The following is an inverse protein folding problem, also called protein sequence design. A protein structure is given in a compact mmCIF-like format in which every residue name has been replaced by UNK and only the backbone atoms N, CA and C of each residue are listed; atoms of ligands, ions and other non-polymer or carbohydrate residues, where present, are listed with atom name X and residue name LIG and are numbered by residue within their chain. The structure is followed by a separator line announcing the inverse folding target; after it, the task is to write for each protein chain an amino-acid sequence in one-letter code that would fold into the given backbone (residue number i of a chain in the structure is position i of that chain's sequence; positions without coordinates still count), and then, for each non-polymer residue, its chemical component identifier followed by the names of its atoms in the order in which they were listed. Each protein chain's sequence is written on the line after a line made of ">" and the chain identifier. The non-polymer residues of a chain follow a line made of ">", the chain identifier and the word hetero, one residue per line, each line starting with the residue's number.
data_IF_245482617521
#
_entry.id   IF_245482617521
#
_cell.length_a   1.000
_cell.length_b   1.000
_cell.length_c   1.000
_cell.angle_alpha   90.00
_cell.angle_beta   90.00
_cell.angle_gamma   90.00
#
_symmetry.space_group_name_H-M   'P 1'
#
loop_
_entity.id
_entity.type
_entity.pdbx_description
1 polymer ?
#
# COMPACT_ATOMS: atom_id res chain seq x y z
N UNK A 1 59.24 38.89 -19.84
CA UNK A 1 58.08 38.21 -18.99
C UNK A 1 57.47 37.02 -18.78
N UNK A 2 58.30 36.03 -17.60
CA UNK A 2 57.65 35.06 -17.94
C UNK A 2 56.11 34.86 -17.03
N UNK A 3 55.69 34.56 -18.06
CA UNK A 3 53.98 34.01 -17.36
C UNK A 3 54.13 32.81 -16.51
N UNK A 4 54.24 32.58 -15.13
CA UNK A 4 53.75 31.47 -14.53
C UNK A 4 52.27 31.13 -14.61
N UNK A 5 51.97 29.75 -14.66
CA UNK A 5 50.56 29.72 -14.82
C UNK A 5 50.43 28.26 -13.83
N UNK A 6 49.74 28.91 -12.60
CA UNK A 6 49.60 28.20 -11.26
C UNK A 6 48.52 27.00 -11.66
N UNK A 7 48.61 26.13 -12.01
CA UNK A 7 47.80 25.10 -12.00
C UNK A 7 46.86 24.57 -10.04
N UNK A 8 45.96 24.78 -10.05
CA UNK A 8 45.56 24.73 -8.61
C UNK A 8 44.74 23.21 -9.20
N UNK A 9 45.27 22.24 -8.22
CA UNK A 9 45.01 20.72 -8.29
C UNK A 9 43.87 21.31 -7.31
N UNK A 10 42.89 20.94 -7.31
CA UNK A 10 41.42 20.79 -6.35
C UNK A 10 41.15 19.40 -6.36
N UNK A 11 41.55 19.44 -4.75
CA UNK A 11 41.05 17.61 -4.41
C UNK A 11 39.67 17.54 -4.08
N UNK A 12 39.44 16.40 -4.27
CA UNK A 12 37.97 16.33 -4.35
C UNK A 12 38.28 14.90 -2.99
N UNK A 13 37.91 15.33 -1.91
CA UNK A 13 37.62 14.54 -0.70
C UNK A 13 35.91 13.78 -0.64
N UNK A 14 36.10 12.89 -1.43
CA UNK A 14 35.22 11.68 -1.28
C UNK A 14 34.77 11.46 -0.10
N UNK A 15 33.59 11.52 0.75
CA UNK A 15 33.24 11.24 2.17
C UNK A 15 32.05 10.20 1.50
N UNK A 16 32.64 8.81 1.22
CA UNK A 16 31.65 7.64 1.82
C UNK A 16 31.23 7.44 3.00
N UNK A 17 30.48 8.14 2.99
CA UNK A 17 29.77 7.72 4.76
C UNK A 17 29.35 6.21 4.35
N UNK A 18 30.37 5.51 4.81
CA UNK A 18 29.93 3.94 5.45
C UNK A 18 28.98 3.79 6.33
N UNK A 19 27.40 3.19 5.90
CA UNK A 19 26.58 3.22 6.70
C UNK A 19 26.92 2.11 7.84
N UNK A 20 26.98 2.08 8.76
CA UNK A 20 26.80 1.58 10.21
C UNK A 20 26.43 0.38 10.36
N UNK A 21 26.69 -0.55 10.56
CA UNK A 21 26.35 -2.00 10.14
C UNK A 21 26.34 -2.68 11.80
N UNK A 22 25.43 -2.25 13.00
CA UNK A 22 25.67 -2.80 13.83
C UNK A 22 25.72 -4.49 13.73
N UNK A 23 26.47 -4.70 14.55
CA UNK A 23 27.11 -6.63 14.89
C UNK A 23 25.26 -6.94 14.35
N UNK A 24 25.20 -8.07 13.33
CA UNK A 24 23.88 -8.47 13.15
C UNK A 24 23.48 -9.02 14.22
N UNK A 25 22.36 -8.59 15.01
CA UNK A 25 21.53 -9.07 16.42
C UNK A 25 21.01 -10.44 15.33
N UNK A 26 21.48 -11.66 15.12
CA UNK A 26 21.03 -12.84 14.47
C UNK A 26 20.51 -13.76 16.03
N UNK A 27 19.13 -12.93 16.30
CA UNK A 27 18.56 -13.77 17.36
C UNK A 27 17.67 -15.80 16.63
N UNK A 28 18.18 -16.48 16.95
CA UNK A 28 17.47 -17.61 16.53
C UNK A 28 15.71 -17.61 16.80
N UNK A 29 15.26 -16.53 17.41
CA UNK A 29 14.00 -16.56 17.56
C UNK A 29 13.16 -15.68 16.70
N UNK A 30 12.13 -16.38 16.64
CA UNK A 30 11.09 -15.80 15.30
C UNK A 30 9.74 -15.94 16.49
N UNK A 31 9.19 -14.57 16.62
CA UNK A 31 8.50 -14.26 17.34
C UNK A 31 7.10 -14.00 16.92
N UNK A 32 6.09 -14.57 17.37
CA UNK A 32 4.71 -14.23 17.04
C UNK A 32 4.54 -12.72 16.71
N UNK A 33 3.66 -12.52 15.29
CA UNK A 33 3.28 -11.41 14.86
C UNK A 33 1.77 -11.17 14.99
N UNK A 34 1.14 -10.59 15.27
CA UNK A 34 -1.18 -10.54 15.48
C UNK A 34 -0.77 -9.35 15.27
N UNK A 35 -1.58 -9.23 13.91
CA UNK A 35 -2.10 -7.68 13.18
C UNK A 35 -3.32 -7.53 13.00
N UNK A 36 -4.33 -7.22 13.42
CA UNK A 36 -5.64 -7.32 13.08
C UNK A 36 -6.73 -6.08 14.18
N UNK A 37 -7.80 -6.51 14.05
CA UNK A 37 -8.96 -5.66 14.81
C UNK A 37 -10.26 -6.44 14.93
N UNK A 38 -11.15 -6.14 16.11
CA UNK A 38 -12.70 -6.42 16.36
C UNK A 38 -13.66 -5.50 15.63
N UNK A 39 -14.30 -5.89 14.12
CA UNK A 39 -15.03 -4.45 13.95
C UNK A 39 -16.87 -5.24 14.30
N UNK A 40 -16.89 -4.12 14.72
CA UNK A 40 -18.82 -4.63 15.33
C UNK A 40 -19.33 -4.20 14.11
N UNK A 41 -19.15 -3.47 12.94
CA UNK A 41 -19.99 -3.37 12.17
C UNK A 41 -19.82 -4.21 10.56
N UNK A 42 -18.99 -4.95 10.29
CA UNK A 42 -18.73 -5.72 9.55
C UNK A 42 -17.21 -7.18 10.00
N UNK A 43 -16.81 -7.51 9.01
CA UNK A 43 -15.80 -8.75 9.42
C UNK A 43 -14.99 -8.18 10.19
N UNK A 44 -14.28 -9.05 10.99
CA UNK A 44 -13.25 -8.98 11.66
C UNK A 44 -12.03 -9.88 11.39
N UNK A 45 -10.76 -8.91 11.58
CA UNK A 45 -9.69 -9.71 10.54
C UNK A 45 -8.41 -9.94 11.75
N UNK A 46 -8.02 -11.13 11.56
CA UNK A 46 -6.53 -11.30 12.30
C UNK A 46 -5.62 -11.88 11.72
N UNK A 47 -3.96 -10.96 11.18
CA UNK A 47 -3.44 -11.75 10.53
C UNK A 47 -2.04 -12.15 11.36
N UNK A 48 -1.66 -13.64 11.32
CA UNK A 48 -0.78 -14.22 11.65
C UNK A 48 0.39 -14.31 10.89
N UNK A 49 1.32 -13.96 11.45
CA UNK A 49 2.87 -14.31 10.84
C UNK A 49 4.18 -14.51 12.01
N UNK A 50 5.30 -14.37 11.41
CA UNK A 50 6.85 -14.13 12.48
C UNK A 50 7.22 -13.46 11.77
N UNK A 51 8.42 -13.12 13.21
CA UNK A 51 9.68 -11.76 13.10
C UNK A 51 10.21 -12.40 11.88
N UNK A 52 11.62 -12.06 11.22
CA UNK A 52 12.18 -12.47 10.82
C UNK A 52 13.52 -11.66 10.66
N UNK A 53 14.87 -12.10 10.69
CA UNK A 53 15.88 -10.92 10.34
C UNK A 53 15.93 -10.14 9.09
N UNK A 54 16.78 -8.73 9.30
CA UNK A 54 16.31 -7.95 8.35
C UNK A 54 17.41 -8.55 7.05
N UNK A 55 18.32 -8.97 7.40
CA UNK A 55 19.37 -9.87 6.46
C UNK A 55 18.37 -10.54 5.57
N UNK A 56 17.48 -10.86 5.59
CA UNK A 56 16.62 -12.22 5.26
C UNK A 56 15.56 -11.37 3.94
N UNK A 57 15.63 -12.06 2.46
CA UNK A 57 14.90 -11.33 1.67
C UNK A 57 13.72 -12.00 1.21
N UNK A 58 13.43 -12.91 2.23
CA UNK A 58 12.04 -13.57 1.57
C UNK A 58 10.78 -12.78 2.57
N UNK A 59 9.47 -12.92 2.72
CA UNK A 59 8.81 -12.34 2.82
C UNK A 59 8.70 -13.41 4.32
N UNK A 60 8.00 -12.76 5.76
CA UNK A 60 7.60 -12.73 6.46
C UNK A 60 7.05 -14.09 6.03
N UNK A 61 7.36 -15.10 7.55
CA UNK A 61 6.40 -16.48 7.64
C UNK A 61 5.61 -16.40 8.23
N UNK A 62 4.38 -17.02 7.38
CA UNK A 62 2.91 -16.77 8.03
C UNK A 62 2.30 -18.34 9.10
N UNK A 63 2.13 -17.52 9.54
CA UNK A 63 1.13 -18.57 11.10
C UNK A 63 -0.35 -18.95 10.57
N UNK A 64 0.04 -20.43 9.79
CA UNK A 64 -1.69 -20.60 9.53
C UNK A 64 -1.61 -21.92 10.65
N UNK A 65 -3.15 -22.51 10.12
CA UNK A 65 -3.89 -23.86 11.48
C UNK A 65 -3.83 -23.82 12.41
N UNK A 66 -3.56 -22.57 13.31
CA UNK A 66 -3.86 -22.01 14.35
C UNK A 66 -5.20 -21.98 14.68
N UNK A 67 -5.95 -22.02 16.00
CA UNK A 67 -6.88 -21.94 16.46
C UNK A 67 -7.16 -20.58 17.03
N UNK A 68 -7.80 -19.50 15.88
CA UNK A 68 -7.80 -18.19 16.72
C UNK A 68 -9.81 -17.95 17.41
N UNK A 69 -9.60 -17.48 18.37
CA UNK A 69 -10.61 -16.76 19.06
C UNK A 69 -10.85 -15.94 19.76
N UNK A 70 -11.73 -15.28 19.82
CA UNK A 70 -12.58 -14.19 20.48
C UNK A 70 -13.17 -14.53 22.11
N UNK A 71 -13.16 -13.91 22.68
CA UNK A 71 -14.38 -14.34 23.95
C UNK A 71 -14.46 -12.80 24.44
N UNK A 72 -16.07 -12.97 24.70
CA UNK A 72 -16.25 -12.02 25.49
C UNK A 72 -16.65 -12.02 27.05
N UNK A 73 -16.55 -10.77 27.40
CA UNK A 73 -16.53 -10.32 29.36
C UNK A 73 -17.64 -11.33 29.62
N UNK A 74 -18.76 -10.76 28.88
CA UNK A 74 -20.07 -10.99 28.98
C UNK A 74 -21.01 -12.36 27.76
N UNK A 75 -19.82 -12.52 26.95
CA UNK A 75 -20.24 -13.28 26.19
C UNK A 75 -19.65 -14.60 25.56
N UNK A 76 -20.45 -15.55 24.76
CA UNK A 76 -19.59 -16.44 24.84
C UNK A 76 -18.05 -16.79 23.80
N UNK A 77 -17.55 -17.37 23.79
CA UNK A 77 -16.71 -17.08 22.97
C UNK A 77 -16.88 -17.72 21.02
N UNK A 78 -15.94 -17.19 20.21
CA UNK A 78 -16.36 -17.11 18.78
C UNK A 78 -15.13 -17.30 17.98
N UNK A 79 -15.37 -18.32 17.11
CA UNK A 79 -13.90 -19.07 16.59
C UNK A 79 -13.57 -18.41 14.96
N UNK A 80 -12.69 -17.76 14.83
CA UNK A 80 -12.17 -16.92 13.55
C UNK A 80 -11.91 -18.39 12.52
N UNK A 81 -12.28 -18.40 11.08
CA UNK A 81 -12.06 -19.02 10.27
C UNK A 81 -10.60 -18.88 9.74
N UNK A 82 -10.01 -19.66 9.59
CA UNK A 82 -8.47 -19.62 8.29
C UNK A 82 -8.89 -19.67 7.01
N UNK A 83 -8.09 -18.60 6.46
CA UNK A 83 -8.40 -18.09 5.41
C UNK A 83 -7.15 -18.87 4.67
N UNK A 84 -6.02 -19.77 5.47
CA UNK A 84 -5.02 -20.70 4.75
C UNK A 84 -4.22 -19.76 4.18
N UNK A 85 -4.18 -18.85 4.19
CA UNK A 85 -2.82 -17.47 3.64
C UNK A 85 -2.73 -16.85 5.16
N UNK A 86 -2.35 -17.34 6.55
CA UNK A 86 -2.24 -16.31 7.64
C UNK A 86 -3.37 -15.40 8.18
N UNK A 87 -4.38 -15.59 7.19
CA UNK A 87 -4.88 -14.38 7.55
C UNK A 87 -6.75 -15.57 8.02
N UNK A 88 -6.85 -14.62 9.38
CA UNK A 88 -8.36 -15.54 10.27
C UNK A 88 -9.22 -14.48 10.13
N UNK A 89 -10.79 -14.82 9.66
CA UNK A 89 -11.96 -14.09 10.03
C UNK A 89 -12.86 -14.56 10.26
N UNK A 90 -13.70 -13.29 11.11
CA UNK A 90 -14.79 -13.56 12.12
C UNK A 90 -16.10 -12.85 11.08
N UNK A 91 -16.77 -13.10 10.91
CA UNK A 91 -18.14 -12.84 9.91
C UNK A 91 -18.50 -11.33 11.17
N UNK A 92 -19.70 -10.81 10.04
CA UNK A 92 -19.91 -9.56 11.12
C UNK A 92 -21.05 -10.19 12.02
N UNK A 93 -21.57 -9.74 13.07
CA UNK A 93 -21.84 -9.65 14.41
C UNK A 93 -21.44 -10.80 15.30
N UNK A 94 -20.33 -10.51 15.32
CA UNK A 94 -19.63 -11.36 16.01
C UNK A 94 -18.75 -10.76 17.33
N UNK A 95 -18.84 -9.10 17.40
CA UNK A 95 -18.72 -8.10 18.56
C UNK A 95 -19.55 -7.62 18.46
N UNK A 96 -19.74 -6.78 19.56
CA UNK A 96 -20.93 -5.44 19.65
C UNK A 96 -20.11 -4.43 20.77
N UNK A 97 -20.59 -3.52 20.07
CA UNK A 97 -20.26 -1.98 20.60
C UNK A 97 -20.20 -2.03 22.13
N UNK A 98 -19.03 -1.39 22.49
CA UNK A 98 -19.63 -1.49 24.03
C UNK A 98 -19.17 -2.15 25.44
N UNK A 99 -18.83 -3.48 24.45
CA UNK A 99 -18.33 -4.54 24.96
C UNK A 99 -16.61 -4.67 24.93
N UNK A 100 -16.15 -5.54 25.79
CA UNK A 100 -14.79 -6.48 26.09
C UNK A 100 -14.68 -7.29 25.33
N UNK A 101 -13.74 -7.41 24.90
CA UNK A 101 -13.06 -9.10 24.33
C UNK A 101 -11.42 -8.90 24.56
N UNK A 102 -11.58 -10.38 24.78
CA UNK A 102 -9.79 -10.71 24.35
C UNK A 102 -9.66 -11.73 23.44
N UNK A 103 -8.33 -11.76 22.64
CA UNK A 103 -7.70 -12.74 21.78
C UNK A 103 -6.90 -14.06 22.53
N UNK A 104 -7.48 -14.73 21.69
CA UNK A 104 -6.64 -16.70 22.64
C UNK A 104 -6.54 -17.11 21.15
N UNK A 105 -4.77 -17.12 21.05
CA UNK A 105 -4.85 -18.18 19.77
C UNK A 105 -3.64 -19.34 20.30
N UNK A 106 -4.08 -20.60 19.52
CA UNK A 106 -3.66 -21.74 20.03
C UNK A 106 -3.04 -21.86 18.69
N UNK A 107 -1.33 -21.95 18.54
CA UNK A 107 -0.47 -22.40 17.53
C UNK A 107 -0.68 -23.54 16.96
N UNK A 108 0.03 -23.97 15.49
CA UNK A 108 -0.36 -25.46 15.06
C UNK A 108 0.92 -26.30 15.68
N UNK A 109 1.55 -25.42 16.51
CA UNK A 109 2.72 -25.82 17.45
C UNK A 109 2.96 -26.14 18.93
N UNK A 110 1.52 -26.03 19.17
CA UNK A 110 0.89 -25.94 20.52
C UNK A 110 1.31 -24.60 21.41
N UNK A 111 2.01 -24.01 20.84
CA UNK A 111 2.08 -22.62 22.06
C UNK A 111 0.75 -21.49 21.81
N UNK A 112 0.40 -21.03 23.38
CA UNK A 112 -0.94 -20.77 23.42
C UNK A 112 -0.54 -19.00 23.90
N UNK A 113 -1.28 -18.02 23.22
CA UNK A 113 -1.04 -16.50 23.58
C UNK A 113 -2.24 -15.98 23.84
N UNK A 114 -2.48 -14.68 24.00
CA UNK A 114 -3.66 -13.74 24.50
C UNK A 114 -3.56 -12.88 24.36
N UNK A 115 -4.40 -11.45 24.08
CA UNK A 115 -4.39 -10.79 24.58
C UNK A 115 -5.51 -10.03 25.58
N UNK A 116 -4.77 -8.99 26.06
CA UNK A 116 -5.31 -8.07 27.48
C UNK A 116 -7.20 -7.73 26.98
N UNK A 117 -8.12 -7.73 26.89
CA UNK A 117 -9.87 -7.16 27.08
C UNK A 117 -9.76 -6.25 26.81
N UNK A 118 -10.20 -5.30 25.37
CA UNK A 118 -10.31 -4.38 25.08
C UNK A 118 -11.44 -4.07 24.79
N UNK A 119 -11.64 -2.67 24.74
CA UNK A 119 -12.91 -2.28 24.41
C UNK A 119 -13.75 -1.81 23.26
N UNK A 120 -14.93 -2.62 22.33
CA UNK A 120 -15.29 -2.53 21.29
C UNK A 120 -15.94 -1.12 21.13
N UNK A 121 -15.09 -0.16 20.31
CA UNK A 121 -15.10 1.40 20.33
C UNK A 121 -16.38 1.54 19.36
N UNK A 122 -17.58 2.49 18.87
CA UNK A 122 -18.06 3.14 17.92
C UNK A 122 -17.64 4.03 17.56
N UNK A 123 -17.24 4.07 16.20
CA UNK A 123 -16.88 4.96 15.28
C UNK A 123 -17.48 6.03 14.96
N UNK A 124 -17.55 7.37 15.28
CA UNK A 124 -18.37 8.45 14.52
C UNK A 124 -18.13 8.40 13.09
N UNK A 125 -19.17 9.06 12.52
CA UNK A 125 -19.19 9.20 11.07
C UNK A 125 -17.97 10.17 10.62
N UNK A 126 -17.33 10.07 9.37
CA UNK A 126 -16.92 11.14 8.46
C UNK A 126 -17.82 12.02 7.81
N UNK A 127 -17.19 13.10 8.31
CA UNK A 127 -18.31 14.24 8.16
C UNK A 127 -17.70 14.52 6.53
N UNK A 128 -16.63 14.81 6.14
CA UNK A 128 -16.16 14.79 4.87
C UNK A 128 -14.66 14.79 5.02
N UNK A 129 -14.66 13.63 3.05
CA UNK A 129 -13.12 13.61 3.11
C UNK A 129 -13.36 14.55 1.79
N UNK A 130 -12.04 15.53 1.72
CA UNK A 130 -11.94 16.73 0.41
C UNK A 130 -10.59 16.41 0.22
N UNK A 131 -10.47 17.51 -0.52
CA UNK A 131 -9.49 17.51 -1.31
C UNK A 131 -8.85 19.33 -1.78
N UNK A 132 -7.76 19.59 -2.10
CA UNK A 132 -7.33 20.74 -2.44
C UNK A 132 -5.81 20.76 -3.25
N UNK A 133 -6.51 21.47 -4.41
CA UNK A 133 -5.62 21.65 -5.17
C UNK A 133 -4.40 22.86 -4.93
N UNK A 134 -2.77 22.50 -4.74
CA UNK A 134 -1.84 23.11 -4.16
C UNK A 134 -1.05 23.26 -5.29
N UNK A 135 0.25 24.09 -5.13
CA UNK A 135 1.10 24.25 -6.44
C UNK A 135 1.68 22.99 -6.99
N UNK A 136 1.98 22.07 -6.55
CA UNK A 136 2.81 20.83 -6.79
C UNK A 136 2.24 19.87 -6.85
N UNK A 137 0.61 19.62 -6.54
CA UNK A 137 -0.39 18.74 -6.74
C UNK A 137 -1.52 18.60 -5.83
N UNK A 138 -2.54 17.68 -5.42
CA UNK A 138 -3.38 17.51 -4.54
C UNK A 138 -3.16 17.37 -3.39
N UNK A 139 -3.43 18.06 -2.18
CA UNK A 139 -3.83 17.69 -0.49
C UNK A 139 -4.54 16.71 -0.68
N UNK A 140 -5.35 15.62 -0.22
CA UNK A 140 -6.46 15.04 0.54
C UNK A 140 -6.59 15.52 2.01
N UNK A 141 -7.46 15.20 2.74
CA UNK A 141 -8.19 15.43 3.98
C UNK A 141 -9.12 14.83 4.32
N UNK A 142 -9.17 14.23 5.34
CA UNK A 142 -10.53 13.82 6.16
C UNK A 142 -11.05 15.26 7.62
N UNK A 143 -12.32 14.98 7.93
CA UNK A 143 -12.80 15.76 8.42
C UNK A 143 -13.99 15.02 9.30
N UNK A 144 -13.62 14.89 11.07
CA UNK A 144 -14.79 14.07 11.41
C UNK A 144 -15.17 14.91 12.74
N UNK A 145 -16.00 15.11 13.27
CA UNK A 145 -16.72 14.86 14.68
C UNK A 145 -17.47 14.01 15.57
N UNK A 146 -17.03 14.13 16.95
CA UNK A 146 -18.02 13.24 17.86
C UNK A 146 -19.01 14.12 18.26
N UNK A 147 -20.51 14.36 18.08
CA UNK A 147 -21.59 15.30 19.05
C UNK A 147 -21.62 14.42 20.42
N UNK A 148 -21.43 13.17 20.58
CA UNK A 148 -21.28 12.43 21.48
C UNK A 148 -19.92 12.83 23.15
N UNK A 149 -18.97 13.30 22.26
CA UNK A 149 -18.05 13.64 22.95
C UNK A 149 -17.23 12.02 23.40
N UNK A 150 -17.26 11.15 23.19
CA UNK A 150 -17.20 9.75 23.20
C UNK A 150 -15.64 9.36 22.42
N UNK A 151 -14.89 9.95 21.58
CA UNK A 151 -14.46 9.70 21.01
C UNK A 151 -13.29 10.68 20.88
N UNK A 152 -12.18 10.49 21.26
CA UNK A 152 -11.09 11.09 21.96
C UNK A 152 -9.96 11.14 20.94
N UNK A 153 -9.72 9.73 20.10
CA UNK A 153 -8.93 8.94 19.00
C UNK A 153 -9.09 8.45 18.14
N UNK A 154 -8.08 8.85 17.06
CA UNK A 154 -8.70 8.88 15.52
C UNK A 154 -7.85 7.65 15.05
N UNK A 155 -8.04 7.01 14.21
CA UNK A 155 -7.43 6.75 12.85
C UNK A 155 -7.66 6.41 11.64
N UNK A 156 -7.25 7.13 10.86
CA UNK A 156 -7.41 6.61 9.53
C UNK A 156 -6.44 5.64 8.64
N UNK A 157 -6.88 4.72 7.55
CA UNK A 157 -6.28 4.46 6.51
C UNK A 157 -7.08 4.77 4.80
N UNK A 158 -6.33 4.41 4.07
CA UNK A 158 -6.92 5.09 2.77
C UNK A 158 -6.72 4.12 1.70
N UNK A 159 -6.95 4.01 1.03
CA UNK A 159 -7.48 3.07 -0.21
C UNK A 159 -7.30 3.66 -1.83
N UNK A 160 -6.23 4.50 -2.20
CA UNK A 160 -6.49 4.97 -3.63
C UNK A 160 -6.61 3.98 -4.54
N UNK A 161 -6.77 4.44 -5.58
CA UNK A 161 -7.46 3.66 -6.97
C UNK A 161 -7.41 4.85 -8.39
N UNK A 162 -6.57 4.50 -9.60
CA UNK A 162 -6.45 5.30 -10.13
C UNK A 162 -6.47 4.74 -11.49
N UNK A 163 -7.20 5.57 -12.64
CA UNK A 163 -7.44 4.71 -13.48
C UNK A 163 -6.02 5.46 -15.16
N UNK A 164 -5.48 4.29 -15.57
CA UNK A 164 -4.46 4.80 -16.85
C UNK A 164 -4.35 4.39 -17.90
N UNK A 165 -3.50 4.85 -18.88
CA UNK A 165 -3.59 3.84 -20.11
C UNK A 165 -1.83 3.66 -20.17
N UNK A 166 -1.57 2.85 -20.98
CA UNK A 166 -0.85 2.53 -21.85
C UNK A 166 -0.18 3.41 -22.57
N UNK A 167 1.08 4.02 -22.77
CA UNK A 167 1.87 4.69 -23.93
C UNK A 167 1.33 4.11 -25.11
N UNK A 168 1.13 3.49 -25.96
CA UNK A 168 -0.11 3.01 -27.22
C UNK A 168 -0.75 1.94 -26.87
N UNK A 169 -1.54 1.52 -27.32
CA UNK A 169 -3.11 1.29 -28.10
C UNK A 169 -2.16 -0.09 -28.88
N UNK A 170 -2.36 -1.39 -28.67
CA UNK A 170 -1.86 -2.72 -29.31
C UNK A 170 -3.04 -2.98 -29.58
N UNK A 171 -2.84 -3.17 -31.07
CA UNK A 171 -4.14 -4.09 -31.78
C UNK A 171 -3.85 -5.84 -32.42
N UNK A 172 -2.50 -5.44 -32.26
CA UNK A 172 -1.87 -6.95 -32.59
C UNK A 172 -1.53 -8.08 -31.31
N UNK A 173 -1.54 -9.11 -31.58
CA UNK A 173 -0.77 -9.96 -30.69
C UNK A 173 0.06 -10.93 -31.06
N UNK A 174 0.82 -11.69 -30.46
CA UNK A 174 1.56 -12.56 -31.28
C UNK A 174 1.38 -14.07 -30.29
N UNK A 175 1.18 -14.91 -30.56
CA UNK A 175 0.10 -15.96 -30.37
C UNK A 175 0.75 -17.22 -31.25
N UNK A 176 1.10 -18.32 -30.90
CA UNK A 176 1.17 -19.79 -31.70
C UNK A 176 2.54 -19.32 -32.57
N UNK A 177 3.23 -18.56 -32.39
CA UNK A 177 4.08 -17.78 -33.81
C UNK A 177 3.93 -16.91 -34.85
N UNK A 178 2.31 -16.61 -34.37
CA UNK A 178 1.69 -16.13 -35.30
C UNK A 178 1.36 -14.52 -34.96
N UNK A 179 1.39 -13.66 -35.36
CA UNK A 179 0.48 -12.15 -35.21
C UNK A 179 -1.03 -12.75 -35.45
N UNK A 180 -1.67 -12.15 -34.76
CA UNK A 180 -3.05 -11.69 -34.90
C UNK A 180 -3.95 -10.68 -33.78
N UNK A 181 -5.18 -10.40 -34.45
CA UNK A 181 -5.72 -8.98 -33.68
C UNK A 181 -5.94 -9.68 -32.45
N UNK A 182 -5.36 -8.55 -31.23
CA UNK A 182 -5.75 -8.48 -29.96
C UNK A 182 -6.76 -8.61 -30.23
N UNK A 183 -7.58 -9.25 -28.58
CA UNK A 183 -8.78 -9.51 -28.29
C UNK A 183 -9.24 -8.67 -27.06
N UNK A 184 -7.99 -8.62 -26.07
CA UNK A 184 -8.05 -8.81 -24.79
C UNK A 184 -7.65 -7.03 -24.85
N UNK A 185 -8.13 -5.87 -24.60
CA UNK A 185 -7.54 -4.59 -24.08
C UNK A 185 -6.78 -4.95 -22.93
N UNK A 186 -5.20 -4.55 -23.38
CA UNK A 186 -3.95 -4.69 -22.49
C UNK A 186 -3.91 -2.79 -22.62
N UNK A 187 -4.34 -2.28 -22.90
CA UNK A 187 -4.37 -0.40 -23.01
C UNK A 187 -5.05 0.45 -21.70
N UNK A 188 -5.85 -0.30 -21.36
CA UNK A 188 -6.48 0.40 -20.00
C UNK A 188 -7.05 -0.35 -18.74
N UNK A 189 -6.11 0.43 -17.85
CA UNK A 189 -6.17 -0.18 -16.71
C UNK A 189 -6.32 0.65 -15.08
N UNK A 190 -6.47 -0.01 -14.04
CA UNK A 190 -6.64 0.27 -13.19
C UNK A 190 -5.60 0.04 -11.93
N UNK A 191 -5.19 0.57 -10.92
CA UNK A 191 -4.03 0.46 -9.60
C UNK A 191 -4.60 0.67 -8.42
N UNK A 192 -4.93 -0.02 -7.41
CA UNK A 192 -5.13 0.10 -6.25
C UNK A 192 -3.89 -0.25 -5.12
N UNK A 193 -3.50 0.94 -4.60
CA UNK A 193 -2.59 0.95 -3.36
C UNK A 193 -3.74 1.22 -1.91
N UNK A 194 -2.96 0.53 -0.76
CA UNK A 194 -3.35 1.38 -0.01
C UNK A 194 -2.19 1.80 0.86
N UNK A 195 -2.72 2.55 1.92
CA UNK A 195 -1.85 3.48 2.30
C UNK A 195 -0.55 2.91 3.35
N UNK A 196 0.62 3.25 3.19
CA UNK A 196 1.41 2.95 4.14
C UNK A 196 1.80 3.49 5.35
N UNK A 197 1.28 4.66 5.39
CA UNK A 197 2.06 5.33 6.80
C UNK A 197 0.79 5.39 7.79
N UNK A 198 0.69 5.89 9.11
CA UNK A 198 0.13 5.71 10.32
C UNK A 198 -0.80 6.83 10.45
N UNK A 199 -1.96 6.97 10.16
CA UNK A 199 -2.99 8.29 10.20
C UNK A 199 -3.64 8.36 11.48
N UNK A 200 -2.81 9.21 12.88
CA UNK A 200 -3.82 9.26 13.80
C UNK A 200 -3.27 10.51 14.43
N UNK A 201 -4.74 10.99 14.79
CA UNK A 201 -4.70 12.35 15.51
C UNK A 201 -6.02 12.09 17.03
N UNK A 202 -5.92 12.83 18.18
CA UNK A 202 -6.50 13.11 18.41
C UNK A 202 -6.83 14.74 19.57
N UNK A 203 -8.39 14.24 19.82
CA UNK A 203 -9.01 15.90 20.01
C UNK A 203 -9.53 16.27 21.69
N UNK A 204 -8.16 15.10 22.57
CA UNK A 204 -8.12 15.19 24.30
C UNK A 204 -7.76 17.07 24.23
N UNK A 205 -7.01 17.56 23.86
CA UNK A 205 -6.43 18.99 23.72
C UNK A 205 -7.60 19.99 22.67
N UNK A 206 -8.85 19.58 22.49
CA UNK A 206 -9.64 20.64 22.23
C UNK A 206 -10.99 20.04 22.77
N UNK A 207 -11.74 21.55 23.03
CA UNK A 207 -13.23 21.81 23.55
C UNK A 207 -14.01 20.69 22.95
N UNK A 208 -13.97 21.04 21.78
CA UNK A 208 -15.03 19.93 21.10
C UNK A 208 -14.19 19.03 20.66
N UNK A 209 -14.92 17.88 20.31
CA UNK A 209 -14.69 16.15 19.71
C UNK A 209 -14.63 16.60 18.06
N UNK A 210 -13.68 17.37 17.49
CA UNK A 210 -13.53 17.50 15.92
C UNK A 210 -11.90 17.73 15.39
N UNK A 211 -12.20 16.65 14.68
CA UNK A 211 -10.51 16.79 13.75
C UNK A 211 -11.02 17.32 12.32
N UNK A 212 -10.62 18.60 12.28
CA UNK A 212 -11.17 19.14 10.79
C UNK A 212 -9.77 19.36 10.29
N UNK A 213 -10.34 18.90 8.82
CA UNK A 213 -8.88 18.77 7.60
C UNK A 213 -7.61 18.46 8.12
N UNK A 214 -7.72 16.81 8.69
CA UNK A 214 -6.55 16.40 8.98
C UNK A 214 -5.95 15.52 7.55
N UNK A 215 -4.51 15.86 7.13
CA UNK A 215 -4.13 15.23 6.03
C UNK A 215 -3.46 14.13 5.49
N UNK A 216 -4.27 13.73 4.74
CA UNK A 216 -3.75 12.15 4.44
C UNK A 216 -2.98 11.97 3.82
N UNK A 217 -3.00 11.84 2.30
CA UNK A 217 -2.43 12.05 1.03
C UNK A 217 -2.03 13.41 0.39
N UNK A 218 -0.94 13.47 0.16
CA UNK A 218 -0.47 14.41 -1.07
C UNK A 218 -0.18 13.70 -2.26
N UNK A 219 -0.86 14.02 -3.43
CA UNK A 219 -0.50 13.60 -5.32
C UNK A 219 -0.02 14.38 -6.19
N UNK A 220 1.07 14.25 -6.15
CA UNK A 220 2.25 14.95 -6.97
C UNK A 220 1.64 15.45 -8.54
N UNK A 221 1.67 16.29 -8.76
CA UNK A 221 1.24 16.84 -10.33
C UNK A 221 2.16 16.51 -11.20
N UNK A 222 3.43 16.42 -10.95
CA UNK A 222 4.51 16.10 -12.08
C UNK A 222 5.27 15.11 -11.75
N UNK A 223 5.69 14.20 -10.55
CA UNK A 223 6.08 13.02 -10.09
C UNK A 223 4.92 11.79 -10.00
N UNK A 224 4.09 11.92 -10.89
CA UNK A 224 2.83 10.81 -10.63
C UNK A 224 1.56 10.99 -11.79
N UNK A 225 1.53 9.73 -12.29
CA UNK A 225 0.14 9.67 -13.52
C UNK A 225 -1.01 9.47 -12.44
N UNK A 226 -1.13 9.84 -11.22
CA UNK A 226 -2.06 9.15 -10.85
C UNK A 226 -3.31 10.11 -10.98
N UNK A 227 -3.16 11.82 -10.85
CA UNK A 227 -4.35 12.52 -11.15
C UNK A 227 -4.90 12.37 -13.12
N UNK A 228 -4.10 11.93 -13.77
CA UNK A 228 -3.88 12.04 -14.97
C UNK A 228 -5.62 11.96 -15.39
N UNK A 229 -6.13 11.02 -15.48
CA UNK A 229 -6.99 10.09 -16.09
C UNK A 229 -8.72 10.38 -14.98
N UNK A 230 -8.17 10.08 -14.13
CA UNK A 230 -9.49 9.68 -12.54
C UNK A 230 -8.85 9.48 -11.78
N UNK A 231 -9.17 9.72 -10.62
CA UNK A 231 -8.55 8.90 -9.49
C UNK A 231 -9.72 8.84 -8.38
N UNK A 232 -9.73 7.66 -7.19
CA UNK A 232 -10.36 7.72 -6.41
C UNK A 232 -9.55 7.65 -4.88
N UNK A 233 -10.28 7.91 -3.88
CA UNK A 233 -9.40 7.90 -2.67
C UNK A 233 -10.83 7.18 -1.39
N UNK A 234 -10.51 6.33 -1.14
CA UNK A 234 -11.47 5.58 0.12
C UNK A 234 -11.05 5.79 1.16
N UNK A 235 -11.86 6.57 1.98
CA UNK A 235 -10.89 6.55 3.79
C UNK A 235 -11.75 5.49 4.76
N UNK A 236 -11.07 5.18 4.96
CA UNK A 236 -11.40 4.03 6.37
C UNK A 236 -11.16 4.75 7.69
N UNK A 237 -11.96 5.12 8.32
CA UNK A 237 -12.14 5.75 9.64
C UNK A 237 -12.50 4.80 10.75
N UNK A 238 -11.01 5.06 12.08
CA UNK A 238 -11.71 4.09 13.12
C UNK A 238 -11.64 4.48 14.36
N UNK A 239 -12.57 4.73 15.25
CA UNK A 239 -11.84 4.92 16.60
C UNK A 239 -11.38 4.41 17.96
N UNK A 240 -10.27 4.69 18.74
CA UNK A 240 -9.37 4.35 19.41
C UNK A 240 -9.72 4.30 20.70
N UNK A 241 -9.55 3.47 21.95
CA UNK A 241 -8.83 3.79 23.07
C UNK A 241 -8.13 4.43 23.23
N UNK A 242 -7.61 4.86 24.45
CA UNK A 242 -6.06 5.53 24.86
C UNK A 242 -5.09 4.71 24.54
N UNK A 243 -4.97 4.25 24.88
CA UNK A 243 -3.84 2.86 24.92
C UNK A 243 -3.76 2.50 23.87
N UNK A 244 -4.62 1.78 22.92
CA UNK A 244 -4.30 1.71 21.10
C UNK A 244 -3.39 3.13 20.39
N UNK A 245 -4.44 4.27 21.12
CA UNK A 245 -3.79 5.62 20.18
C UNK A 245 -2.40 5.47 20.36
N UNK A 246 -1.92 5.71 21.96
CA UNK A 246 -0.28 5.65 22.50
C UNK A 246 0.58 4.46 21.32
N UNK A 247 -0.02 3.22 21.39
CA UNK A 247 0.42 2.25 20.59
C UNK A 247 1.02 2.79 19.15
N UNK A 248 -0.09 2.81 18.79
CA UNK A 248 -0.29 3.53 17.30
C UNK A 248 1.01 4.81 16.91
N UNK A 249 0.53 5.61 18.12
CA UNK A 249 1.83 7.10 18.18
C UNK A 249 3.08 6.78 18.25
N UNK A 250 3.93 5.65 19.36
CA UNK A 250 5.09 5.17 19.42
C UNK A 250 5.18 3.94 18.35
N UNK A 251 4.39 3.43 17.72
CA UNK A 251 4.43 2.75 16.46
C UNK A 251 5.39 3.92 15.17
N UNK A 252 4.28 4.31 15.25
CA UNK A 252 4.75 5.70 14.36
C UNK A 252 6.00 6.25 14.23
N UNK A 253 6.55 7.03 15.66
CA UNK A 253 7.62 7.82 15.95
C UNK A 253 8.83 6.09 15.88
N UNK A 254 8.83 5.15 15.71
CA UNK A 254 9.61 3.93 15.25
C UNK A 254 10.31 4.05 14.39
N UNK A 255 8.44 4.05 13.08
CA UNK A 255 8.92 3.50 11.84
C UNK A 255 8.79 4.72 10.64
N UNK A 256 8.44 6.07 11.05
CA UNK A 256 8.57 6.76 10.34
C UNK A 256 9.22 8.41 10.63
N UNK A 257 9.91 8.68 11.61
CA UNK A 257 10.91 9.66 12.04
C UNK A 257 11.90 8.96 12.34
N UNK A 258 12.25 8.03 11.18
CA UNK A 258 13.81 7.51 10.95
C UNK A 258 14.15 8.41 9.68
N UNK A 259 15.46 9.12 9.80
CA UNK A 259 16.32 9.19 8.60
C UNK A 259 17.52 10.78 8.95
N UNK A 260 17.69 10.88 10.42
CA UNK A 260 18.69 12.42 10.56
C UNK A 260 19.37 11.11 11.44
N UNK A 261 20.69 11.73 11.88
CA UNK A 261 21.49 11.07 13.03
C UNK A 261 21.13 11.51 13.98
N UNK A 262 20.08 12.80 14.01
CA UNK A 262 19.56 13.14 15.88
C UNK A 262 18.33 12.40 16.01
N UNK A 263 18.13 11.21 15.37
CA UNK A 263 16.65 10.72 15.25
C UNK A 263 16.62 9.79 16.71
N UNK A 264 15.81 9.89 17.52
CA UNK A 264 16.09 8.82 18.47
C UNK A 264 15.98 7.49 18.71
N UNK A 265 16.89 6.73 18.86
CA UNK A 265 17.27 5.33 19.03
C UNK A 265 15.84 4.41 18.60
N UNK A 266 15.19 3.35 17.65
CA UNK A 266 14.10 2.82 17.73
C UNK A 266 13.90 2.40 19.10
N UNK A 267 12.55 2.05 19.59
CA UNK A 267 12.51 1.33 20.55
C UNK A 267 11.69 0.36 20.57
N UNK A 268 11.60 -1.03 21.42
CA UNK A 268 10.49 -1.70 21.00
C UNK A 268 8.85 -1.38 21.88
N UNK A 269 8.08 -1.40 20.76
CA UNK A 269 6.50 -0.64 21.24
C UNK A 269 5.80 -2.27 21.43
N UNK A 270 5.87 -1.99 22.64
CA UNK A 270 4.86 -3.08 23.56
C UNK A 270 3.10 -3.23 23.44
N UNK A 271 2.96 -4.34 22.39
CA UNK A 271 1.27 -4.27 22.37
C UNK A 271 0.46 -4.83 24.03
N UNK A 272 -0.69 -5.49 23.88
CA UNK A 272 -1.40 -6.15 24.14
C UNK A 272 -1.76 -7.22 24.24
N UNK A 273 -0.67 -7.88 23.61
CA UNK A 273 -0.53 -9.64 23.63
C UNK A 273 1.03 -10.08 24.31
N UNK A 274 0.50 -10.97 24.30
CA UNK A 274 1.35 -12.17 25.53
C UNK A 274 1.61 -13.44 25.78
N UNK A 275 2.73 -14.27 25.44
CA UNK A 275 2.69 -15.10 25.24
C UNK A 275 1.89 -16.19 26.31
N UNK A 276 0.98 -17.17 26.39
CA UNK A 276 0.77 -18.17 27.68
C UNK A 276 1.82 -18.83 27.89
N UNK A 277 1.95 -19.81 27.04
CA UNK A 277 3.15 -20.45 27.14
C UNK A 277 4.67 -20.47 27.83
N UNK A 278 4.75 -19.36 27.50
CA UNK A 278 6.30 -19.04 27.95
C UNK A 278 6.41 -16.93 28.32
N UNK A 279 6.04 -16.93 29.50
CA UNK A 279 6.00 -15.31 29.67
C UNK A 279 7.03 -14.63 29.65
N UNK A 280 8.39 -14.82 29.16
CA UNK A 280 9.89 -14.18 28.97
C UNK A 280 9.74 -14.07 27.04
N UNK A 281 8.73 -14.74 26.31
CA UNK A 281 8.60 -14.75 24.96
C UNK A 281 8.07 -13.54 24.66
N UNK A 282 8.55 -12.41 23.65
CA UNK A 282 7.90 -11.52 23.32
C UNK A 282 6.68 -11.44 21.95
N UNK A 283 5.52 -10.83 22.05
CA UNK A 283 4.65 -11.20 21.35
C UNK A 283 4.20 -9.95 20.45
N UNK A 284 4.90 -9.22 19.10
CA UNK A 284 4.51 -8.01 18.48
C UNK A 284 2.50 -8.19 17.96
N UNK A 285 2.30 -7.20 18.19
CA UNK A 285 1.21 -6.69 17.65
C UNK A 285 0.14 -5.94 18.69
N UNK A 286 -1.13 -5.20 18.28
CA UNK A 286 -1.88 -4.79 19.20
C UNK A 286 -3.35 -5.04 18.62
N UNK A 287 -4.30 -5.66 19.95
CA UNK A 287 -5.77 -5.95 19.05
C UNK A 287 -6.37 -4.74 19.58
N UNK A 288 -6.92 -4.15 18.56
CA UNK A 288 -7.90 -2.57 18.48
C UNK A 288 -9.39 -3.56 18.25
N UNK A 289 -10.54 -2.89 19.00
CA UNK A 289 -11.87 -3.25 18.91
C UNK A 289 -12.95 -1.76 18.66
N UNK A 290 -13.35 -1.73 16.78
CA UNK A 290 -14.19 -0.81 16.97
C UNK A 290 -15.24 -1.49 15.59
N UNK A 291 -15.91 -0.09 15.38
CA UNK A 291 -17.02 -0.38 14.24
C UNK A 291 -15.77 0.78 13.14
N UNK A 292 -15.94 0.28 11.82
CA UNK A 292 -15.26 1.11 10.72
C UNK A 292 -16.83 1.98 9.91
N UNK A 293 -16.14 3.06 9.67
CA UNK A 293 -17.14 4.51 9.10
C UNK A 293 -15.57 4.33 7.38
N UNK A 294 -16.82 3.92 6.96
CA UNK A 294 -16.17 4.56 4.98
C UNK A 294 -16.84 5.76 4.11
N UNK A 295 -15.74 6.43 3.96
CA UNK A 295 -16.43 7.72 2.75
C UNK A 295 -15.19 7.88 1.91
N UNK A 296 -16.10 7.28 0.17
CA UNK A 296 -15.32 7.45 -1.23
C UNK A 296 -15.28 8.34 -1.62
N UNK A 297 -14.44 9.27 -1.83
CA UNK A 297 -14.13 10.31 -3.46
C UNK A 297 -13.91 9.58 -4.52
N UNK A 298 -14.14 10.97 -5.46
CA UNK A 298 -13.44 11.07 -6.97
C UNK A 298 -13.09 12.50 -7.14
N UNK A 299 -11.78 12.20 -7.89
CA UNK A 299 -11.47 13.60 -8.97
C UNK A 299 -11.29 13.49 -10.09
N UNK A 300 -11.39 14.18 -10.79
CA UNK A 300 -11.77 14.26 -12.27
C UNK A 300 -10.86 15.66 -12.61
N UNK A 301 -9.82 14.75 -13.53
CA UNK A 301 -9.09 16.22 -13.87
C UNK A 301 -9.40 17.63 -14.76
N UNK A 302 -10.99 17.20 -14.85
CA UNK A 302 -11.54 18.77 -15.28
C UNK A 302 -11.55 18.83 -14.03
N UNK A 303 -11.67 18.62 -12.97
CA UNK A 303 -11.98 19.79 -11.66
C UNK A 303 -10.42 20.21 -11.01
N UNK A 304 -9.19 19.41 -11.97
CA UNK A 304 -7.94 20.16 -11.38
C UNK A 304 -7.52 21.52 -12.57
N UNK A 305 -6.68 22.22 -11.76
CA UNK A 305 -5.99 23.20 -12.80
C UNK A 305 -5.44 22.90 -14.01
N UNK A 306 -6.24 23.21 -15.19
CA UNK A 306 -6.15 22.88 -16.67
C UNK A 306 -4.55 23.84 -17.21
N UNK A 307 -3.91 24.29 -16.21
CA UNK A 307 -2.34 24.73 -16.29
C UNK A 307 -1.65 23.64 -15.90
N UNK A 308 -1.86 22.51 -15.34
CA UNK A 308 -0.88 21.03 -15.07
C UNK A 308 -0.94 20.61 -16.49
N UNK A 309 0.49 19.78 -16.53
CA UNK A 309 0.83 18.68 -17.31
C UNK A 309 1.28 17.83 -16.30
N UNK A 310 0.12 17.08 -16.03
CA UNK A 310 0.28 15.81 -15.46
C UNK A 310 1.04 14.81 -16.51
N UNK A 311 2.08 13.83 -15.79
CA UNK A 311 2.67 13.24 -16.94
C UNK A 311 2.09 11.89 -16.85
N UNK A 312 1.84 11.40 -18.46
CA UNK A 312 0.92 9.72 -18.40
C UNK A 312 2.12 8.69 -17.71
N UNK A 313 3.44 8.75 -17.33
CA UNK A 313 4.36 7.76 -17.06
C UNK A 313 5.46 7.15 -17.93
N UNK A 314 4.98 8.11 -18.81
CA UNK A 314 5.57 6.57 -20.31
C UNK A 314 5.93 7.88 -20.85
N UNK A 315 6.39 9.04 -20.60
CA UNK A 315 7.34 9.84 -21.75
C UNK A 315 8.67 9.04 -22.30
N UNK A 316 8.89 8.07 -21.84
CA UNK A 316 10.51 7.85 -22.71
C UNK A 316 10.39 6.27 -23.53
N UNK A 317 8.54 6.36 -23.29
CA UNK A 317 8.21 5.09 -24.58
C UNK A 317 8.23 5.40 -26.05
N UNK A 318 9.35 4.96 -26.74
CA UNK A 318 9.60 4.62 -27.61
C UNK A 318 9.87 4.06 -28.59
N UNK A 319 8.65 3.19 -29.44
CA UNK A 319 8.34 1.91 -30.13
C UNK A 319 9.03 2.17 -31.16
N UNK A 320 9.48 1.33 -31.81
CA UNK A 320 10.40 0.89 -33.41
C UNK A 320 9.78 0.25 -34.42
N UNK A 321 9.99 0.04 -35.54
CA UNK A 321 8.98 -0.44 -36.80
C UNK A 321 10.19 -1.60 -36.79
N UNK A 322 9.43 -2.87 -36.79
CA UNK A 322 10.68 -4.16 -36.96
C UNK A 322 9.70 -4.95 -38.18
N UNK A 323 10.79 -4.87 -39.64
CA UNK A 323 10.19 -5.69 -40.79
C UNK A 323 10.32 -7.32 -40.04
N UNK A 324 9.24 -7.40 -40.67
CA UNK A 324 8.83 -9.12 -41.06
C UNK A 324 10.40 -10.03 -41.57
N UNK A 325 10.97 -9.62 -42.33
CA UNK A 325 12.16 -10.25 -42.91
C UNK A 325 13.71 -9.19 -43.22
N UNK A 326 14.29 -8.56 -42.19
CA UNK A 326 15.05 -7.61 -42.23
C UNK A 326 16.04 -8.14 -42.73
N UNK A 327 17.26 -7.49 -43.30
CA UNK A 327 18.43 -7.77 -43.48
C UNK A 327 19.08 -8.65 -42.42
N UNK A 328 19.80 -9.31 -42.60
CA UNK A 328 21.28 -9.94 -41.36
C UNK A 328 21.93 -8.44 -41.05
N UNK A 329 22.14 -7.85 -39.88
CA UNK A 329 22.25 -8.65 -38.96
C UNK A 329 21.16 -8.45 -38.18
N UNK A 330 20.15 -7.63 -37.94
CA UNK A 330 18.72 -7.67 -37.54
C UNK A 330 17.71 -8.14 -36.96
N UNK A 331 17.10 -8.26 -35.81
CA UNK A 331 16.17 -9.53 -35.46
C UNK A 331 15.07 -9.02 -36.38
N UNK A 332 14.21 -10.19 -36.72
CA UNK A 332 12.20 -10.23 -37.46
C UNK A 332 11.59 -9.51 -36.13
N UNK A 333 10.61 -9.00 -36.45
CA UNK A 333 9.50 -9.04 -35.85
C UNK A 333 8.68 -9.93 -34.79
N UNK A 334 9.29 -11.46 -35.64
CA UNK A 334 8.74 -12.78 -35.08
C UNK A 334 9.67 -13.05 -33.91
N UNK A 335 11.10 -13.11 -34.08
CA UNK A 335 12.28 -13.26 -33.23
C UNK A 335 11.66 -12.38 -31.92
N UNK A 336 11.72 -10.83 -32.37
CA UNK A 336 11.59 -9.72 -31.13
C UNK A 336 10.28 -10.38 -30.30
N UNK A 337 8.98 -10.74 -31.34
CA UNK A 337 7.90 -10.93 -30.55
C UNK A 337 8.65 -12.25 -29.20
N UNK A 338 8.99 -13.20 -30.14
CA UNK A 338 9.63 -13.98 -29.22
C UNK A 338 10.35 -13.81 -27.99
N UNK A 339 10.99 -12.78 -27.87
CA UNK A 339 11.95 -12.52 -27.27
C UNK A 339 11.49 -11.52 -26.29
N UNK A 340 9.95 -11.09 -26.22
CA UNK A 340 8.42 -10.37 -25.43
C UNK A 340 8.50 -9.60 -25.67
N UNK A 341 9.04 -8.44 -26.72
CA UNK A 341 8.05 -7.26 -27.49
C UNK A 341 7.36 -7.60 -27.82
N UNK A 342 6.17 -6.17 -27.45
CA UNK A 342 4.79 -6.13 -27.92
C UNK A 342 4.82 -5.52 -29.28
N UNK A 343 3.54 -6.26 -30.01
CA UNK A 343 3.87 -5.61 -31.20
C UNK A 343 2.29 -5.05 -31.25
N UNK A 344 2.14 -3.56 -31.76
CA UNK A 344 0.84 -2.88 -31.48
C UNK A 344 -0.04 -2.30 -32.92
N UNK A 345 0.72 -2.50 -33.82
CA UNK A 345 0.19 -2.23 -35.04
C UNK A 345 0.81 -3.24 -36.32
N UNK A 346 0.50 -3.28 -37.62
CA UNK A 346 1.39 -3.63 -38.77
C UNK A 346 0.85 -2.79 -39.85
N UNK A 347 2.15 -2.32 -40.77
CA UNK A 347 2.83 -1.65 -41.67
C UNK A 347 2.50 -2.36 -43.15
N UNK A 348 1.58 -1.76 -44.05
CA UNK A 348 1.30 -2.02 -45.39
C UNK A 348 2.59 -1.63 -46.19
N UNK A 349 2.56 -2.04 -47.14
CA UNK A 349 3.27 -1.79 -47.96
C UNK A 349 2.29 -0.54 -49.10
N UNK A 350 2.66 0.24 -50.21
CA UNK A 350 2.14 0.72 -50.90
C UNK A 350 1.14 -0.51 -51.71
N UNK A 351 1.35 -1.58 -51.74
CA UNK A 351 0.81 -2.54 -52.18
C UNK A 351 -0.57 -3.66 -52.12
N UNK A 352 -0.49 -3.21 -50.49
CA UNK A 352 -1.36 -3.92 -49.42
C UNK A 352 -0.33 -4.89 -48.68
N UNK A 353 0.54 -5.18 -48.80
CA UNK A 353 1.38 -6.00 -48.29
C UNK A 353 1.98 -6.21 -47.34
N UNK A 354 1.72 -6.79 -45.76
CA UNK A 354 2.38 -7.11 -44.96
C UNK A 354 3.80 -6.81 -44.85
N UNK A 355 4.61 -5.86 -44.08
CA UNK A 355 6.01 -5.75 -44.29
C UNK A 355 6.67 -5.37 -43.01
N UNK A 356 5.60 -5.23 -41.92
CA UNK A 356 6.45 -4.58 -40.55
C UNK A 356 5.51 -4.70 -39.31
N UNK A 357 5.63 -4.49 -38.90
CA UNK A 357 5.15 -4.07 -37.15
C UNK A 357 5.76 -3.07 -36.35
N UNK A 358 4.86 -2.38 -36.04
CA UNK A 358 5.18 -1.67 -34.55
C UNK A 358 5.37 -2.07 -33.52
N UNK A 359 6.47 -2.19 -33.09
CA UNK A 359 6.69 -2.82 -31.33
C UNK A 359 7.32 -2.11 -30.57
N UNK A 360 6.95 -2.57 -29.29
CA UNK A 360 6.99 -1.65 -28.17
C UNK A 360 7.94 -2.46 -27.04
N UNK A 361 8.54 -2.13 -25.80
CA UNK A 361 8.49 -3.02 -24.61
C UNK A 361 6.72 -3.50 -24.19
N UNK A 362 7.13 -4.32 -22.94
CA UNK A 362 5.76 -4.62 -22.80
C UNK A 362 5.29 -3.42 -21.61
N UNK A 363 6.10 -2.71 -21.16
CA UNK A 363 6.15 -1.72 -19.91
C UNK A 363 5.34 -0.61 -20.33
N UNK A 364 5.86 -0.16 -21.61
CA UNK A 364 4.85 0.95 -22.54
C UNK A 364 3.77 0.26 -23.42
N UNK A 365 2.93 -0.89 -23.43
CA UNK A 365 1.97 -1.24 -24.05
C UNK A 365 1.17 -2.29 -23.62
N UNK A 366 1.35 -2.55 -22.45
CA UNK A 366 0.54 -3.58 -21.52
C UNK A 366 0.54 -2.99 -20.20
N UNK A 367 -0.67 -2.15 -20.04
CA UNK A 367 -0.82 -1.44 -19.01
C UNK A 367 -0.73 -2.33 -17.37
N UNK A 368 -1.04 -3.81 -17.94
CA UNK A 368 -1.11 -4.93 -16.92
C UNK A 368 0.64 -5.25 -16.03
N UNK A 369 1.51 -4.52 -16.72
CA UNK A 369 2.38 -4.63 -16.15
C UNK A 369 2.91 -3.82 -14.77
N UNK A 370 1.79 -2.60 -14.66
CA UNK A 370 1.76 -1.95 -13.54
C UNK A 370 0.24 -2.02 -12.95
N UNK A 371 -0.21 -2.49 -13.71
CA UNK A 371 -2.05 -2.99 -12.96
C UNK A 371 -2.79 -3.46 -13.32
N UNK A 372 -4.25 -3.96 -13.33
CA UNK A 372 -5.32 -4.92 -13.69
C UNK A 372 -6.34 -3.88 -15.19
N UNK A 373 -6.28 -5.09 -15.76
CA UNK A 373 -7.49 -4.43 -16.84
C UNK A 373 -9.01 -4.69 -16.45
N UNK A 374 -9.01 -5.20 -14.99
CA UNK A 374 -10.83 -5.02 -14.62
C UNK A 374 -11.17 -4.10 -13.97
N UNK A 375 -11.66 -3.27 -14.92
CA UNK A 375 -12.81 -2.10 -13.85
C UNK A 375 -13.04 -2.76 -12.37
N UNK A 376 -12.77 -1.80 -11.38
CA UNK A 376 -13.13 -1.71 -10.07
C UNK A 376 -14.87 -2.09 -10.08
N UNK A 377 -15.12 -2.90 -9.42
CA UNK A 377 -16.95 -2.34 -9.45
C UNK A 377 -17.75 -0.93 -8.63
N UNK A 378 -16.68 -0.45 -7.69
CA UNK A 378 -16.90 1.03 -7.48
C UNK A 378 -16.56 2.01 -8.25
N UNK A 379 -16.14 1.80 -9.24
CA UNK A 379 -15.59 3.18 -10.12
C UNK A 379 -16.79 3.29 -11.07
#
# INVERSE_FOLDING_TARGET
>A
MRKYVTIGITLLIGSCVDPYRPPEVSAPNTYLVVDGFLNATGASTIRLSRTQNLSESKKPAIETKATVKVEGEKSGSQTFVDQGDGTYTLAAGGVQVGQKYCLSIKTAAGRSYASDYVTVKQTPKIDNVSWQAQNQGVQFYVTTHDPTNNTKYYRWEYEETWEFYSAYYSSVDYLNKQFVSRAENINHCWRTEKSTGIFVASSVKLTEDVINQFPLVFVSNSSSNRLKTRYSLLVRQSALTAEAFEYWQNLRKNTESLGSIFDPQPFQVVGNLYSVTDPDEPVVGYLSGYSVEEQRLFVSPTQLPSTWRIPSGYESCVPDTVLLAPPPPDLSAAEMAGAGWVPIEGYLSPQGILIAYLMGSPTCIDCRTAGVNVKPGFW
#
